data_IF_076164645259
#
_entry.id   IF_076164645259
#
_cell.length_a   1.000
_cell.length_b   1.000
_cell.length_c   1.000
_cell.angle_alpha   90.00
_cell.angle_beta   90.00
_cell.angle_gamma   90.00
#
_symmetry.space_group_name_H-M   'P 1'
#
loop_
_entity.id
_entity.type
_entity.pdbx_description
1 polymer ?
#
# COMPACT_ATOMS: atom_id res chain seq x y z
N UNK A 1 -8.71 22.08 -1.01
CA UNK A 1 -9.84 22.60 -1.74
C UNK A 1 -10.39 24.02 -2.17
N UNK A 2 -10.99 24.42 -3.09
CA UNK A 2 -11.27 26.04 -3.72
C UNK A 2 -12.69 26.37 -3.13
N UNK A 3 -13.36 25.49 -3.10
CA UNK A 3 -15.02 25.02 -2.58
C UNK A 3 -15.52 23.09 -2.41
N UNK A 4 -16.46 23.25 -2.04
CA UNK A 4 -16.74 21.49 -2.06
C UNK A 4 -17.08 20.76 -2.74
N UNK A 5 -16.30 21.15 -4.47
CA UNK A 5 -16.78 20.53 -5.57
C UNK A 5 -15.48 21.16 -6.31
N UNK A 6 -15.00 22.01 -6.49
CA UNK A 6 -13.29 22.60 -6.61
C UNK A 6 -12.20 22.53 -5.90
N UNK A 7 -10.86 22.60 -6.31
CA UNK A 7 -9.62 22.33 -5.93
C UNK A 7 -8.51 22.22 -6.91
N UNK A 8 -7.62 22.42 -5.98
CA UNK A 8 -6.11 22.17 -6.96
C UNK A 8 -5.25 21.15 -5.91
N UNK A 9 -4.68 20.12 -6.83
CA UNK A 9 -4.00 19.37 -6.27
C UNK A 9 -2.80 19.38 -7.13
N UNK A 10 -1.37 19.33 -6.09
CA UNK A 10 -0.12 19.57 -6.71
C UNK A 10 0.07 18.35 -7.35
N UNK A 11 0.48 18.50 -9.30
CA UNK A 11 0.83 17.93 -10.00
C UNK A 11 2.51 17.18 -9.95
N UNK A 12 2.17 15.92 -9.79
CA UNK A 12 4.00 15.71 -9.43
C UNK A 12 3.95 14.39 -10.60
N UNK A 13 4.98 14.44 -11.34
CA UNK A 13 5.50 13.49 -12.71
C UNK A 13 5.41 11.85 -11.99
N UNK A 14 4.38 11.14 -12.56
CA UNK A 14 4.15 9.75 -12.36
C UNK A 14 3.25 9.47 -13.67
N UNK A 15 3.44 7.97 -13.54
CA UNK A 15 2.38 6.99 -14.06
C UNK A 15 2.03 6.09 -13.35
N UNK A 16 0.15 5.83 -13.73
CA UNK A 16 -0.50 4.63 -13.16
C UNK A 16 0.19 3.69 -13.42
N UNK A 17 0.52 2.39 -12.23
CA UNK A 17 1.02 1.32 -12.21
C UNK A 17 0.38 0.71 -13.72
N UNK A 18 -1.18 0.57 -13.80
CA UNK A 18 -1.88 -0.19 -14.56
C UNK A 18 -1.31 0.22 -15.94
N UNK A 19 -0.75 1.56 -16.33
CA UNK A 19 -0.45 2.26 -17.21
C UNK A 19 1.05 1.60 -17.66
N UNK A 20 2.27 1.60 -16.21
CA UNK A 20 2.97 0.87 -16.10
C UNK A 20 3.33 -0.28 -16.92
N UNK A 21 2.74 -0.97 -16.15
CA UNK A 21 1.84 -2.84 -17.16
C UNK A 21 1.72 -3.18 -18.16
N UNK A 22 1.04 -2.22 -18.37
CA UNK A 22 0.30 -1.93 -20.37
C UNK A 22 1.36 -1.87 -21.39
N UNK A 23 1.95 -0.86 -20.42
CA UNK A 23 3.38 -0.64 -21.47
C UNK A 23 4.39 -0.91 -21.64
N UNK A 24 5.24 -1.41 -20.58
CA UNK A 24 6.23 -1.68 -20.42
C UNK A 24 6.55 -3.67 -19.42
N UNK A 25 5.13 -3.70 -19.26
CA UNK A 25 4.77 -5.68 -18.52
C UNK A 25 5.08 -5.34 -17.34
N UNK A 26 6.28 -4.68 -17.24
CA UNK A 26 6.55 -5.31 -15.65
C UNK A 26 7.27 -3.76 -14.96
N UNK A 27 7.07 -3.62 -13.82
CA UNK A 27 7.65 -2.61 -12.32
C UNK A 27 9.35 -2.55 -12.73
N UNK A 28 9.34 -3.56 -13.38
CA UNK A 28 11.24 -3.55 -13.19
C UNK A 28 11.55 -3.34 -14.38
N UNK A 29 10.60 -3.58 -15.63
CA UNK A 29 11.26 -3.07 -16.74
C UNK A 29 11.46 -1.62 -16.73
N UNK A 30 10.27 -1.06 -16.23
CA UNK A 30 9.66 0.69 -16.37
C UNK A 30 11.46 1.24 -15.19
N UNK A 31 11.36 0.34 -14.45
CA UNK A 31 12.78 1.06 -13.96
C UNK A 31 13.85 0.58 -14.64
N UNK A 32 14.21 -0.38 -15.40
CA UNK A 32 15.53 -0.86 -15.92
C UNK A 32 15.22 0.48 -17.08
N UNK A 33 14.16 1.02 -17.88
CA UNK A 33 14.41 1.69 -18.85
C UNK A 33 14.71 3.29 -18.23
N UNK A 34 14.49 3.13 -17.18
CA UNK A 34 15.02 4.88 -16.61
C UNK A 34 16.39 4.77 -15.54
N UNK A 35 16.55 4.01 -14.88
CA UNK A 35 18.01 3.68 -14.55
C UNK A 35 18.48 2.44 -14.43
N UNK A 36 18.61 2.01 -15.45
CA UNK A 36 19.63 0.81 -15.66
C UNK A 36 20.82 1.00 -15.13
N UNK A 37 21.21 -0.44 -14.42
CA UNK A 37 22.81 -0.38 -13.67
C UNK A 37 23.14 -1.77 -14.01
N UNK A 38 24.40 -1.92 -14.42
CA UNK A 38 24.52 -3.47 -14.53
C UNK A 38 24.80 -4.14 -13.39
N UNK A 39 25.95 -3.62 -12.08
CA UNK A 39 25.67 -4.09 -10.68
C UNK A 39 24.64 -4.02 -9.63
N UNK A 40 23.17 -3.35 -10.27
CA UNK A 40 22.54 -3.32 -9.49
C UNK A 40 21.41 -4.20 -9.21
N UNK A 41 20.59 -4.30 -8.50
CA UNK A 41 20.13 -5.29 -8.15
C UNK A 41 18.28 -5.33 -9.42
N UNK A 42 18.08 -6.42 -9.93
CA UNK A 42 17.39 -7.00 -11.33
C UNK A 42 17.78 -6.15 -12.27
N UNK A 43 18.87 -5.77 -12.40
CA UNK A 43 19.62 -4.41 -13.54
C UNK A 43 19.24 -2.93 -13.71
N UNK A 44 18.58 -2.83 -12.20
CA UNK A 44 18.07 -1.74 -11.73
C UNK A 44 19.16 -0.49 -10.78
N UNK A 45 19.00 0.68 -10.59
CA UNK A 45 20.20 1.70 -9.98
C UNK A 45 19.74 1.12 -8.06
N UNK A 46 20.60 0.67 -7.36
CA UNK A 46 20.37 0.36 -6.08
C UNK A 46 19.55 1.07 -5.05
N UNK A 47 19.69 2.41 -5.38
CA UNK A 47 18.80 3.72 -4.92
C UNK A 47 17.38 3.72 -5.27
N UNK A 48 17.02 3.82 -6.50
CA UNK A 48 15.88 3.99 -7.26
C UNK A 48 14.72 2.46 -6.61
N UNK A 49 15.63 0.95 -6.75
CA UNK A 49 14.98 -0.27 -6.08
C UNK A 49 14.97 0.31 -4.13
N UNK A 50 15.61 0.87 -3.91
CA UNK A 50 15.44 1.08 -1.98
C UNK A 50 15.02 2.27 -2.05
N UNK A 51 14.50 3.69 -2.92
CA UNK A 51 13.01 4.26 -2.69
C UNK A 51 12.47 3.61 -3.04
N UNK A 52 11.87 2.65 -4.07
CA UNK A 52 10.16 1.83 -4.32
C UNK A 52 10.60 0.97 -3.25
N UNK A 53 11.12 0.40 -2.79
CA UNK A 53 10.77 -0.58 -1.11
C UNK A 53 10.44 0.13 0.08
N UNK A 54 11.47 1.37 0.09
CA UNK A 54 10.62 2.11 1.29
C UNK A 54 9.57 2.74 1.25
N UNK A 55 9.20 3.20 -0.37
CA UNK A 55 7.74 3.68 -0.54
C UNK A 55 6.60 2.76 -0.22
N UNK A 56 6.65 1.71 -0.89
CA UNK A 56 5.83 0.86 -0.69
C UNK A 56 5.41 0.73 1.02
N UNK A 57 6.64 0.31 1.76
CA UNK A 57 6.34 -0.10 3.06
C UNK A 57 5.51 1.30 3.71
N UNK A 58 6.41 2.17 3.47
CA UNK A 58 5.89 3.87 4.49
C UNK A 58 3.93 3.27 3.73
N UNK A 59 3.62 3.42 2.45
CA UNK A 59 2.79 3.69 2.34
C UNK A 59 1.51 2.33 2.16
N UNK A 60 1.89 1.15 2.28
CA UNK A 60 1.44 -0.05 3.55
C UNK A 60 1.21 0.11 4.69
N UNK A 61 2.15 0.38 5.33
CA UNK A 61 1.72 1.23 6.81
C UNK A 61 0.82 2.11 7.25
N UNK A 62 1.00 3.38 6.26
CA UNK A 62 -0.08 4.69 6.68
C UNK A 62 -1.52 3.89 5.99
N UNK A 63 -2.01 3.34 4.57
CA UNK A 63 -3.02 2.99 4.78
C UNK A 63 -3.36 2.00 5.07
N UNK A 64 -2.90 1.09 5.94
CA UNK A 64 -3.46 0.13 7.16
C UNK A 64 -3.86 0.81 7.99
N UNK A 65 -3.39 1.78 8.92
CA UNK A 65 -3.66 2.56 9.80
C UNK A 65 -4.74 3.36 9.85
N UNK A 66 -4.82 4.21 8.45
CA UNK A 66 -6.23 4.45 7.97
C UNK A 66 -7.70 4.20 7.47
N UNK A 67 -6.65 2.84 7.38
CA UNK A 67 -8.10 2.09 6.74
C UNK A 67 -8.25 2.76 5.30
N UNK A 68 -7.10 2.73 4.75
CA UNK A 68 -7.87 2.94 3.28
C UNK A 68 -7.72 1.99 2.08
N UNK A 69 -9.31 2.58 1.72
CA UNK A 69 -10.15 1.65 0.50
C UNK A 69 -9.81 1.93 -1.24
N UNK A 70 -10.35 0.98 -1.70
CA UNK A 70 -10.22 1.22 -3.08
C UNK A 70 -8.99 0.93 -3.48
N UNK A 71 -8.12 0.17 -3.38
CA UNK A 71 -6.41 0.34 -4.01
C UNK A 71 -6.82 -0.72 -5.01
N UNK A 72 -6.52 0.03 -6.30
CA UNK A 72 -5.78 -0.80 -7.42
C UNK A 72 -4.99 0.06 -8.44
N UNK A 73 -4.69 -0.69 -9.28
CA UNK A 73 -2.89 -0.17 -10.33
C UNK A 73 -3.31 1.03 -10.48
N UNK A 74 -4.98 1.92 -10.65
CA UNK A 74 -4.70 2.71 -11.32
C UNK A 74 -4.70 4.02 -10.57
N UNK A 75 -5.05 3.68 -8.86
CA UNK A 75 -4.83 4.98 -7.88
C UNK A 75 -3.43 4.30 -7.27
N UNK A 76 -2.39 3.67 -7.62
CA UNK A 76 -1.08 3.76 -7.37
C UNK A 76 0.17 4.24 -8.46
N UNK A 77 0.36 5.69 -8.31
CA UNK A 77 1.22 6.23 -9.19
C UNK A 77 2.95 5.40 -8.82
N UNK A 78 3.60 5.65 -9.85
CA UNK A 78 4.99 5.53 -9.61
C UNK A 78 6.00 6.62 -10.48
N UNK A 79 6.94 6.91 -9.86
CA UNK A 79 7.81 8.12 -10.30
C UNK A 79 9.27 7.54 -11.27
N UNK A 80 9.79 7.57 -11.94
CA UNK A 80 10.59 7.35 -12.55
C UNK A 80 12.11 7.21 -11.90
N UNK A 81 11.83 7.91 -10.62
CA UNK A 81 12.93 7.71 -9.17
C UNK A 81 12.49 6.94 -8.44
N UNK A 82 11.69 5.59 -8.54
CA UNK A 82 11.10 5.12 -7.73
C UNK A 82 10.40 4.98 -6.74
N UNK A 83 9.75 6.21 -6.71
CA UNK A 83 8.54 6.21 -5.78
C UNK A 83 7.11 5.82 -5.83
N UNK A 84 6.56 4.94 -5.08
CA UNK A 84 5.45 4.90 -5.31
C UNK A 84 4.57 5.95 -4.31
N UNK A 85 3.53 6.09 -4.85
CA UNK A 85 2.90 7.27 -3.69
C UNK A 85 1.19 6.74 -3.97
N UNK A 86 0.08 6.56 -3.43
CA UNK A 86 -1.37 6.87 -3.39
C UNK A 86 -2.00 7.94 -3.96
N UNK A 87 -3.22 7.63 -5.26
CA UNK A 87 -3.73 9.16 -4.86
C UNK A 87 -5.28 8.40 -5.15
N UNK A 88 -6.27 8.96 -4.93
CA UNK A 88 -7.43 8.84 -4.68
C UNK A 88 -7.81 8.86 -2.98
N UNK A 89 -8.55 9.14 -1.76
CA UNK A 89 -9.05 9.09 -0.79
C UNK A 89 -10.23 9.21 -0.61
N UNK A 90 -11.13 8.71 -1.74
CA UNK A 90 -12.54 8.48 -1.85
C UNK A 90 -13.22 7.61 -0.38
N UNK A 91 -12.08 6.30 0.25
CA UNK A 91 -12.80 5.33 1.03
C UNK A 91 -11.81 5.37 1.72
N UNK A 92 -11.98 6.20 3.34
CA UNK A 92 -11.26 5.96 4.16
C UNK A 92 -11.36 5.43 5.48
N UNK A 93 -11.11 4.75 6.50
CA UNK A 93 -11.55 4.91 7.92
C UNK A 93 -12.36 3.36 7.83
N UNK A 94 -11.66 2.00 7.29
CA UNK A 94 -12.19 0.94 6.76
C UNK A 94 -13.36 0.51 5.93
N UNK A 95 -13.74 1.46 5.00
CA UNK A 95 -14.90 1.52 3.95
C UNK A 95 -14.05 1.30 2.62
N UNK A 96 -14.60 0.39 2.46
CA UNK A 96 -13.57 0.02 0.69
C UNK A 96 -15.36 -0.38 -0.19
N UNK A 97 -15.47 -0.39 -1.32
CA UNK A 97 -16.48 -0.96 -2.28
C UNK A 97 -16.25 -2.20 -2.60
N UNK A 98 -15.42 -3.21 -2.10
CA UNK A 98 -15.04 -4.73 -1.96
C UNK A 98 -15.05 -4.90 -1.05
N UNK A 99 -16.24 -6.37 -0.58
CA UNK A 99 -16.70 -6.90 0.52
C UNK A 99 -15.65 -7.10 1.50
N UNK A 100 -14.72 -7.94 1.13
CA UNK A 100 -13.41 -8.77 1.48
C UNK A 100 -12.02 -7.86 1.11
N UNK A 101 -11.99 -6.77 1.25
CA UNK A 101 -10.23 -6.41 1.27
C UNK A 101 -9.70 -6.69 1.96
N UNK A 102 -8.09 -7.05 1.27
CA UNK A 102 -7.17 -7.18 2.19
C UNK A 102 -6.72 -6.57 3.50
N UNK A 103 -6.17 -6.82 4.60
CA UNK A 103 -5.56 -6.40 5.09
C UNK A 103 -4.96 -5.43 5.37
N UNK A 104 -3.42 -5.47 4.19
CA UNK A 104 -2.78 -5.22 3.85
C UNK A 104 -2.88 -4.52 2.29
N UNK A 105 -3.02 -3.51 1.76
CA UNK A 105 -2.95 -2.96 0.21
C UNK A 105 -1.87 -2.85 -0.41
N UNK A 106 -1.04 -4.72 -0.78
CA UNK A 106 0.08 -4.55 -1.33
C UNK A 106 -0.53 -5.70 -2.58
N UNK A 107 -0.10 -5.82 -3.60
CA UNK A 107 -0.68 -6.25 -5.19
C UNK A 107 0.64 -6.92 -5.22
N UNK A 108 0.18 -7.81 -6.26
CA UNK A 108 0.82 -8.87 -6.92
C UNK A 108 2.16 -8.09 -7.58
N UNK A 109 2.05 -7.42 -8.62
CA UNK A 109 2.70 -6.57 -9.19
C UNK A 109 3.58 -5.89 -8.63
N UNK A 110 3.13 -4.99 -7.46
CA UNK A 110 4.43 -4.61 -6.67
C UNK A 110 5.31 -5.80 -5.65
N UNK A 111 5.13 -6.55 -5.60
CA UNK A 111 5.94 -7.72 -4.67
C UNK A 111 6.27 -7.92 -5.91
N UNK A 112 6.30 -8.84 -7.27
CA UNK A 112 7.41 -9.04 -8.33
C UNK A 112 7.92 -7.75 -8.53
N UNK A 113 7.51 -5.95 -8.46
CA UNK A 113 8.60 -5.10 -8.74
C UNK A 113 9.33 -5.28 -7.61
N UNK A 114 9.35 -5.98 -6.49
CA UNK A 114 10.80 -6.10 -5.44
C UNK A 114 11.69 -7.21 -6.00
N UNK A 115 11.04 -8.50 -6.61
CA UNK A 115 11.72 -9.40 -7.77
C UNK A 115 11.44 -10.65 -6.65
N UNK A 116 10.25 -10.30 -6.29
CA UNK A 116 9.56 -11.59 -5.05
C UNK A 116 9.80 -12.23 -3.95
N UNK A 117 8.91 -13.18 -3.57
CA UNK A 117 9.08 -13.43 -1.91
C UNK A 117 10.32 -13.67 -1.30
N UNK A 118 11.19 -14.22 -2.03
CA UNK A 118 12.42 -14.58 -2.39
C UNK A 118 13.15 -13.67 -1.63
N UNK A 119 13.14 -12.51 -2.87
CA UNK A 119 14.47 -11.52 -2.96
C UNK A 119 14.66 -10.47 -1.84
N UNK A 120 16.14 -10.38 -1.66
CA UNK A 120 16.50 -9.21 -0.59
C UNK A 120 15.67 -8.13 -0.63
N UNK A 121 15.17 -7.65 -1.95
CA UNK A 121 14.00 -6.38 -1.61
C UNK A 121 12.69 -6.45 -0.76
N UNK A 122 12.35 -7.61 -0.94
CA UNK A 122 11.07 -7.92 0.13
C UNK A 122 11.32 -7.97 1.28
N UNK A 123 12.67 -8.97 1.66
CA UNK A 123 12.86 -8.80 2.95
C UNK A 123 12.76 -8.00 3.21
N UNK A 124 13.50 -6.70 3.03
CA UNK A 124 14.00 -5.32 3.45
C UNK A 124 12.66 -4.61 3.76
N UNK A 125 11.70 -4.26 2.46
CA UNK A 125 10.38 -3.98 2.47
C UNK A 125 9.11 -4.28 3.79
N UNK A 126 9.82 -6.10 4.31
CA UNK A 126 8.72 -6.45 5.58
C UNK A 126 9.58 -5.55 6.75
N UNK A 127 10.48 -5.94 6.80
CA UNK A 127 11.73 -5.21 7.99
C UNK A 127 11.48 -3.24 7.89
N UNK A 128 11.33 -2.76 6.74
CA UNK A 128 10.74 -1.50 6.66
C UNK A 128 9.39 -1.33 6.73
N UNK A 129 8.74 -2.39 6.81
CA UNK A 129 6.99 -1.95 7.14
C UNK A 129 6.98 -2.06 9.12
N UNK A 130 7.85 -3.09 9.69
CA UNK A 130 7.55 -3.61 10.80
C UNK A 130 8.33 -2.01 11.60
N UNK A 131 9.49 -1.60 10.80
CA UNK A 131 10.11 -0.52 11.43
C UNK A 131 9.18 1.03 11.32
N UNK A 132 8.77 1.16 10.31
CA UNK A 132 7.84 2.34 10.16
C UNK A 132 6.54 2.09 11.13
N UNK A 133 5.70 0.91 11.51
CA UNK A 133 5.09 0.59 12.53
C UNK A 133 5.40 0.80 13.65
N UNK A 134 6.27 0.17 14.21
CA UNK A 134 6.71 0.82 15.63
C UNK A 134 7.05 2.45 15.84
N UNK A 135 7.17 3.36 14.91
CA UNK A 135 7.81 4.31 15.13
C UNK A 135 6.65 4.92 14.83
N UNK A 136 5.39 4.75 14.48
CA UNK A 136 4.27 4.79 14.36
C UNK A 136 3.42 4.77 15.47
N UNK A 137 3.69 3.68 15.83
CA UNK A 137 2.90 3.39 17.13
C UNK A 137 3.25 4.53 18.53
N UNK A 138 4.88 4.45 18.59
CA UNK A 138 5.23 6.08 19.80
C UNK A 138 5.01 7.23 19.39
N UNK A 139 4.42 7.11 18.22
CA UNK A 139 3.47 8.71 17.60
C UNK A 139 2.28 8.81 17.60
N UNK A 140 1.55 7.40 17.94
CA UNK A 140 0.23 7.54 18.08
C UNK A 140 -0.73 8.47 18.70
N UNK A 141 -0.17 8.78 19.68
CA UNK A 141 -1.72 9.99 20.75
C UNK A 141 -1.50 10.95 19.64
N UNK A 142 -0.31 11.29 19.09
CA UNK A 142 -0.35 12.85 18.07
C UNK A 142 -1.72 12.51 17.38
N UNK A 143 -1.68 11.48 16.38
CA UNK A 143 -2.54 10.90 15.38
C UNK A 143 -3.91 11.10 15.78
N UNK A 144 -3.80 10.19 17.01
CA UNK A 144 -5.88 10.34 17.35
C UNK A 144 -6.03 11.32 17.87
N UNK A 145 -5.01 12.27 18.70
CA UNK A 145 -5.62 13.83 18.66
C UNK A 145 -5.65 14.42 18.03
N UNK A 146 -5.28 14.31 16.98
CA UNK A 146 -5.74 14.93 15.42
C UNK A 146 -6.91 14.04 14.58
N UNK A 147 -7.16 13.22 14.59
CA UNK A 147 -8.45 12.57 14.46
C UNK A 147 -9.60 12.84 15.42
N UNK A 148 -9.48 13.05 16.40
CA UNK A 148 -10.38 13.80 18.25
C UNK A 148 -10.95 14.95 17.41
N UNK A 149 -9.81 15.86 16.84
CA UNK A 149 -10.28 17.35 16.64
C UNK A 149 -11.04 17.35 15.10
N UNK A 150 -11.13 16.32 14.31
CA UNK A 150 -11.71 16.11 12.97
C UNK A 150 -13.58 15.72 12.89
N UNK A 151 -13.30 15.06 14.34
CA UNK A 151 -14.65 14.39 14.06
C UNK A 151 -15.56 15.19 14.01
N UNK A 152 -15.84 16.63 14.11
CA UNK A 152 -17.08 17.74 13.60
C UNK A 152 -16.63 18.38 11.95
N UNK A 153 -15.47 17.34 11.31
CA UNK A 153 -14.75 18.38 9.82
C UNK A 153 -15.64 17.94 8.88
N UNK A 154 -17.07 17.64 8.91
CA UNK A 154 -17.66 17.49 7.95
C UNK A 154 -17.31 16.53 6.91
N UNK A 155 -16.32 15.86 7.08
CA UNK A 155 -15.61 14.89 6.06
C UNK A 155 -16.46 13.28 6.08
N UNK A 156 -16.94 13.16 4.69
CA UNK A 156 -17.86 12.11 4.55
C UNK A 156 -18.08 10.73 5.37
N UNK A 157 -16.62 10.23 5.32
CA UNK A 157 -16.09 9.01 5.94
C UNK A 157 -16.16 9.40 7.64
N UNK A 158 -15.97 10.22 8.02
CA UNK A 158 -16.14 10.64 9.75
C UNK A 158 -17.52 10.60 9.68
N UNK A 159 -18.06 11.54 9.30
CA UNK A 159 -19.29 11.86 10.01
C UNK A 159 -20.63 10.82 9.77
N UNK A 160 -20.77 9.28 9.40
CA UNK A 160 -21.17 7.92 9.69
C UNK A 160 -21.29 8.08 10.40
N UNK A 161 -19.78 7.64 11.24
CA UNK A 161 -19.80 7.32 12.68
C UNK A 161 -18.47 7.87 13.23
N UNK A 162 -19.17 9.63 13.78
CA UNK A 162 -17.63 10.49 13.84
C UNK A 162 -17.35 9.65 15.46
N UNK A 163 -18.11 8.92 16.80
CA UNK A 163 -17.42 8.25 17.72
C UNK A 163 -16.79 7.31 17.40
N UNK A 164 -16.92 6.68 16.54
CA UNK A 164 -15.85 5.44 16.01
C UNK A 164 -14.75 5.92 15.68
N UNK A 165 -14.46 6.81 14.83
CA UNK A 165 -13.96 7.24 14.09
C UNK A 165 -12.39 7.40 14.62
N UNK A 166 -12.05 7.74 16.07
CA UNK A 166 -10.87 7.62 16.80
C UNK A 166 -10.57 6.07 16.87
N UNK A 167 -11.43 5.80 17.58
CA UNK A 167 -11.25 4.25 18.14
C UNK A 167 -11.04 3.58 16.60
N UNK A 168 -11.48 3.46 15.60
CA UNK A 168 -10.81 2.54 14.24
C UNK A 168 -9.30 2.82 14.50
N UNK A 169 -9.23 4.02 14.27
CA UNK A 169 -7.56 4.19 14.00
C UNK A 169 -6.97 3.70 15.17
N UNK A 170 -7.35 3.80 16.44
CA UNK A 170 -6.28 3.37 17.53
C UNK A 170 -6.39 1.88 17.64
N UNK A 171 -7.56 1.13 16.54
CA UNK A 171 -7.44 -0.24 17.20
C UNK A 171 -6.52 -0.55 15.69
N UNK A 172 -6.15 -0.15 15.18
CA UNK A 172 -4.84 -0.25 14.02
C UNK A 172 -3.43 -0.24 14.60
N UNK A 173 -3.41 0.87 15.51
CA UNK A 173 -2.29 0.90 16.19
C UNK A 173 -2.00 -0.15 17.13
N UNK A 174 -2.71 -0.99 17.35
CA UNK A 174 -2.58 -2.11 18.39
C UNK A 174 -1.50 -1.98 20.01
N UNK A 175 -2.52 -0.71 20.13
CA UNK A 175 -1.26 -0.55 21.61
C UNK A 175 -1.28 -1.45 22.57
N UNK A 176 -2.56 -2.31 22.83
CA UNK A 176 -2.82 -3.63 23.62
C UNK A 176 -1.21 -4.41 23.65
N UNK A 177 -0.46 -4.89 21.98
CA UNK A 177 0.68 -5.69 21.86
C UNK A 177 1.68 -4.90 22.44
N UNK A 178 2.89 -5.64 22.52
CA UNK A 178 4.48 -5.31 22.82
C UNK A 178 4.99 -4.94 21.87
N UNK A 179 5.93 -4.14 21.76
CA UNK A 179 6.84 -4.22 20.45
C UNK A 179 7.13 -4.97 18.95
N UNK A 180 7.54 -6.46 20.04
CA UNK A 180 7.90 -7.65 19.46
C UNK A 180 6.34 -8.17 19.17
N UNK A 181 5.51 -8.55 20.20
CA UNK A 181 3.90 -8.87 19.64
C UNK A 181 3.13 -8.00 18.49
N UNK A 182 3.74 -6.86 17.75
CA UNK A 182 3.37 -6.02 17.04
C UNK A 182 3.99 -6.07 15.70
N UNK A 183 5.04 -6.50 15.77
CA UNK A 183 6.14 -6.76 14.44
C UNK A 183 5.21 -8.62 14.19
N UNK A 184 5.48 -9.25 15.06
CA UNK A 184 4.62 -10.71 14.51
C UNK A 184 3.24 -10.14 14.17
N UNK A 185 2.72 -9.57 14.77
CA UNK A 185 1.22 -9.01 13.84
C UNK A 185 1.39 -8.28 12.60
N UNK A 186 2.25 -7.35 12.74
CA UNK A 186 2.55 -7.09 11.07
C UNK A 186 2.78 -7.61 10.17
N UNK A 187 3.76 -8.71 10.70
CA UNK A 187 3.94 -10.12 9.53
C UNK A 187 2.55 -10.87 9.54
N UNK A 188 2.03 -11.15 9.81
CA UNK A 188 1.01 -11.64 9.63
C UNK A 188 -0.07 -11.21 8.53
N UNK A 189 -0.27 -10.06 8.99
CA UNK A 189 -1.08 -9.19 7.46
C UNK A 189 -0.58 -8.92 6.57
N UNK A 190 0.93 -9.05 6.39
CA UNK A 190 1.44 -8.91 5.23
C UNK A 190 1.58 -10.53 4.57
N UNK A 191 1.68 -11.36 5.17
CA UNK A 191 1.72 -12.99 5.04
C UNK A 191 0.23 -13.32 4.46
N UNK A 192 -0.83 -12.82 5.24
CA UNK A 192 -2.41 -13.04 4.68
C UNK A 192 -2.39 -12.51 3.58
N UNK A 193 -2.11 -11.50 3.40
CA UNK A 193 -2.29 -10.45 2.28
C UNK A 193 -1.51 -10.85 1.23
N UNK A 194 -0.50 -11.57 1.33
CA UNK A 194 -0.07 -12.26 0.04
C UNK A 194 0.03 -13.73 -0.69
N UNK A 195 -0.23 -14.25 0.24
CA UNK A 195 -1.40 -15.69 0.56
C UNK A 195 -2.33 -15.40 -0.39
N UNK A 196 -3.18 -14.35 0.03
CA UNK A 196 -4.54 -14.20 -0.63
C UNK A 196 -4.44 -13.55 -1.98
N UNK A 197 -3.26 -13.30 -2.61
CA UNK A 197 -3.01 -12.78 -3.74
C UNK A 197 -2.67 -13.83 -4.54
N UNK A 198 -1.95 -15.06 -3.78
CA UNK A 198 -1.52 -15.91 -4.41
C UNK A 198 -2.24 -16.92 -4.85
N UNK A 199 -3.49 -17.54 -3.77
CA UNK A 199 -4.80 -18.32 -4.15
C UNK A 199 -5.55 -17.75 -4.80
N UNK A 200 -5.74 -16.22 -5.34
CA UNK A 200 -6.46 -15.48 -6.07
C UNK A 200 -6.16 -15.96 -7.60
N UNK A 201 -4.74 -16.00 -7.59
CA UNK A 201 -4.03 -16.22 -9.02
C UNK A 201 -4.34 -18.22 -9.53
N UNK A 202 -3.99 -18.58 -8.30
CA UNK A 202 -4.39 -19.84 -8.52
C UNK A 202 -5.62 -20.64 -8.88
N UNK A 203 -6.84 -19.74 -8.24
CA UNK A 203 -7.91 -19.86 -8.84
C UNK A 203 -8.64 -19.63 -10.02
N UNK A 204 -7.45 -18.01 -10.88
CA UNK A 204 -7.92 -18.09 -11.99
C UNK A 204 -6.97 -18.61 -13.01
N UNK A 205 -5.65 -19.12 -12.80
CA UNK A 205 -5.07 -19.84 -13.75
C UNK A 205 -6.35 -21.50 -13.70
N UNK A 206 -6.51 -21.81 -13.09
CA UNK A 206 -7.30 -23.22 -12.83
C UNK A 206 -9.01 -22.87 -13.99
N UNK A 207 -9.84 -21.60 -13.39
CA UNK A 207 -10.87 -21.27 -14.79
C UNK A 207 -10.21 -20.93 -16.28
N UNK A 208 -9.13 -20.56 -15.99
CA UNK A 208 -8.76 -20.39 -17.33
C UNK A 208 -8.83 -21.89 -18.19
N UNK A 209 -7.78 -22.72 -17.61
CA UNK A 209 -7.55 -24.32 -17.57
C UNK A 209 -8.98 -25.35 -17.88
N UNK A 210 -9.92 -25.17 -16.90
CA UNK A 210 -11.11 -25.02 -17.18
C UNK A 210 -11.90 -24.76 -18.60
N UNK A 211 -11.71 -23.79 -18.83
CA UNK A 211 -12.08 -22.70 -20.01
C UNK A 211 -11.24 -23.99 -21.06
N UNK A 212 -10.21 -24.02 -21.45
CA UNK A 212 -9.83 -24.81 -22.33
C UNK A 212 -9.52 -26.70 -22.60
N UNK A 213 -10.64 -26.63 -21.31
CA UNK A 213 -11.25 -28.22 -21.53
C UNK A 213 -12.04 -28.56 -22.11
N UNK A 214 -13.03 -27.74 -22.78
CA UNK A 214 -14.05 -27.73 -23.56
C UNK A 214 -13.73 -26.99 -24.97
#
# INVERSE_FOLDING_TARGET
>A
ATSTKHGFMQFIQSVPVAEVLGTEESIQNFFRKYAPSETGPHGISAEVMDTYVKSCAGYCVITYILGVGDRHLDNLLLTKTGKLFHIDFGYILGRDPKPLPPPMKLNKEMVEGMGGTQSEQYQEFRKQCYTAFLHLRRYSNLILNLFSLMVDANIPDIALEPDKTVKKVQDKFRLDLSDEEAVHYMQSLIDESVHALFAAMVEQIHKFAQYWRK
#
